data_IF_434741087611
#
_entry.id   IF_434741087611
#
_cell.length_a   1.000
_cell.length_b   1.000
_cell.length_c   1.000
_cell.angle_alpha   90.00
_cell.angle_beta   90.00
_cell.angle_gamma   90.00
#
_symmetry.space_group_name_H-M   'P 1'
#
loop_
_entity.id
_entity.type
_entity.pdbx_description
1 polymer ?
#
# COMPACT_ATOMS: atom_id res chain seq x y z
N UNK A 1 6.15 28.90 13.67
CA UNK A 1 6.72 27.21 13.12
C UNK A 1 8.82 27.20 12.81
N UNK A 2 8.64 26.01 13.45
CA UNK A 2 10.15 25.38 12.93
C UNK A 2 11.11 24.89 12.53
N UNK A 3 11.96 24.87 11.96
CA UNK A 3 13.19 23.99 11.46
C UNK A 3 12.08 22.61 12.09
N UNK A 4 12.26 22.29 12.96
CA UNK A 4 11.76 20.53 13.57
C UNK A 4 10.60 20.39 13.23
N UNK A 5 9.72 21.43 13.64
CA UNK A 5 8.19 20.63 12.49
C UNK A 5 7.93 20.92 11.13
N UNK A 6 9.09 21.43 10.56
CA UNK A 6 8.85 21.03 8.99
C UNK A 6 9.39 20.23 8.77
N UNK A 7 10.53 19.13 8.87
CA UNK A 7 10.84 18.24 9.25
C UNK A 7 9.83 16.64 9.44
N UNK A 8 9.23 16.65 11.25
CA UNK A 8 8.19 16.11 11.15
C UNK A 8 7.06 16.70 11.00
N UNK A 9 6.73 17.36 9.51
CA UNK A 9 5.48 17.42 9.20
C UNK A 9 4.61 16.21 8.98
N UNK A 10 5.16 14.69 8.41
CA UNK A 10 4.61 13.85 8.01
C UNK A 10 4.19 13.04 8.96
N UNK A 11 5.07 13.27 10.19
CA UNK A 11 5.10 12.39 11.69
C UNK A 11 3.74 12.93 12.06
N UNK A 12 3.15 14.31 11.76
CA UNK A 12 2.35 15.14 12.95
C UNK A 12 1.15 15.35 11.72
N UNK A 13 0.28 13.96 11.31
CA UNK A 13 -1.00 14.49 10.68
C UNK A 13 -0.42 13.91 8.95
N UNK A 14 0.77 13.43 8.87
CA UNK A 14 0.70 12.96 7.03
C UNK A 14 0.87 11.16 7.07
N UNK A 15 1.40 10.94 6.70
CA UNK A 15 1.75 9.31 5.85
C UNK A 15 3.33 8.75 7.11
N UNK A 16 2.72 8.69 8.03
CA UNK A 16 3.79 7.66 8.59
C UNK A 16 3.04 7.26 10.59
N UNK A 17 3.35 6.36 10.59
CA UNK A 17 3.46 5.24 11.96
C UNK A 17 4.05 5.85 13.07
N UNK A 18 3.72 6.83 13.76
CA UNK A 18 4.16 7.68 14.42
C UNK A 18 3.81 7.04 16.31
N UNK A 19 5.30 6.93 16.74
CA UNK A 19 5.30 6.45 18.59
C UNK A 19 6.18 7.77 19.35
N UNK A 20 4.71 8.59 20.10
CA UNK A 20 5.71 8.79 20.84
C UNK A 20 5.89 8.81 22.31
N UNK A 21 7.26 8.67 22.54
CA UNK A 21 7.45 8.50 24.28
C UNK A 21 7.72 9.76 24.85
N UNK A 22 6.92 9.38 25.57
CA UNK A 22 6.94 10.76 27.09
C UNK A 22 7.82 10.61 28.10
N UNK A 23 8.56 11.33 28.48
CA UNK A 23 9.69 11.05 29.45
C UNK A 23 9.47 11.61 30.71
N UNK A 24 8.93 11.28 31.80
CA UNK A 24 8.42 12.10 33.16
C UNK A 24 9.52 11.61 34.18
N UNK A 25 9.51 12.11 35.31
CA UNK A 25 10.34 12.27 36.38
C UNK A 25 9.04 11.73 38.00
N UNK A 26 9.70 10.90 38.21
CA UNK A 26 8.37 10.52 39.66
C UNK A 26 8.55 11.63 41.08
N UNK A 27 9.13 12.32 40.80
CA UNK A 27 9.87 13.15 41.74
C UNK A 27 9.06 13.79 42.08
N UNK A 28 8.26 14.49 43.65
CA UNK A 28 7.75 15.31 43.75
C UNK A 28 7.63 16.97 43.07
N UNK A 29 9.11 17.11 43.40
CA UNK A 29 9.61 18.43 43.09
C UNK A 29 9.08 18.99 41.44
N UNK A 30 9.53 17.63 40.40
CA UNK A 30 9.00 17.82 39.02
C UNK A 30 7.46 17.78 38.91
N UNK A 31 6.83 17.63 39.37
CA UNK A 31 5.20 17.28 39.61
C UNK A 31 4.50 18.16 38.35
N UNK A 32 5.20 19.61 38.57
CA UNK A 32 4.41 20.50 37.57
C UNK A 32 5.30 20.72 35.87
N UNK A 33 6.04 19.81 35.82
CA UNK A 33 6.23 19.36 34.32
C UNK A 33 6.14 17.86 34.07
N UNK A 34 6.25 17.39 34.99
CA UNK A 34 5.39 15.82 34.74
C UNK A 34 3.96 15.67 34.88
N UNK A 35 2.87 16.71 34.84
CA UNK A 35 1.79 17.12 34.32
C UNK A 35 1.80 17.57 32.70
N UNK A 36 2.64 18.60 32.77
CA UNK A 36 2.51 19.56 31.65
C UNK A 36 3.26 18.56 30.15
N UNK A 37 3.77 17.23 30.44
CA UNK A 37 4.06 16.64 29.54
C UNK A 37 3.09 15.44 29.54
N UNK A 38 2.78 14.71 30.32
CA UNK A 38 0.91 13.99 30.61
C UNK A 38 0.32 14.63 29.58
N UNK A 39 0.13 16.07 29.79
CA UNK A 39 -1.19 16.54 29.20
C UNK A 39 -0.46 16.50 28.23
N UNK A 40 0.39 16.83 27.24
CA UNK A 40 1.41 17.09 26.20
C UNK A 40 0.62 15.96 25.40
N UNK A 41 1.02 14.47 26.26
CA UNK A 41 0.88 12.94 25.14
C UNK A 41 -0.58 12.65 25.40
N UNK A 42 -1.51 13.52 26.06
CA UNK A 42 -3.21 13.08 25.74
C UNK A 42 -3.52 13.82 24.94
N UNK A 43 -3.04 15.27 24.47
CA UNK A 43 -3.21 15.51 23.17
C UNK A 43 -2.33 15.17 22.03
N UNK A 44 -1.41 14.77 21.95
CA UNK A 44 -0.81 14.10 20.69
C UNK A 44 -1.65 12.63 20.26
N UNK A 45 -1.70 12.12 21.47
CA UNK A 45 -2.62 11.08 21.43
C UNK A 45 -3.99 10.80 20.59
N UNK A 46 -4.97 12.36 20.10
CA UNK A 46 -5.34 12.66 19.10
C UNK A 46 -5.31 12.79 18.03
N UNK A 47 -4.43 12.90 17.98
CA UNK A 47 -3.74 13.09 16.09
C UNK A 47 -3.76 11.28 15.31
N UNK A 48 -4.67 12.18 14.25
CA UNK A 48 -4.80 10.90 13.64
C UNK A 48 -3.84 10.63 11.87
N UNK A 49 -3.18 9.99 11.74
CA UNK A 49 -2.59 10.22 10.74
C UNK A 49 -3.10 8.94 9.44
N UNK A 50 -2.82 9.70 8.20
CA UNK A 50 -3.38 8.78 7.20
C UNK A 50 -2.48 8.20 6.65
N UNK A 51 -2.47 6.87 6.34
CA UNK A 51 -1.24 5.86 6.56
C UNK A 51 -1.39 5.20 4.97
N UNK A 52 -0.34 5.28 4.06
CA UNK A 52 -0.25 4.44 2.74
C UNK A 52 1.36 3.91 2.91
N UNK A 53 1.14 2.76 2.24
CA UNK A 53 2.54 2.25 1.27
C UNK A 53 2.67 3.13 0.93
N UNK A 54 4.31 3.43 0.95
CA UNK A 54 5.16 4.37 0.10
C UNK A 54 5.32 3.01 -1.34
N UNK A 55 4.38 3.25 -2.44
CA UNK A 55 4.86 2.04 -3.63
C UNK A 55 5.88 3.28 -4.70
N UNK A 56 6.57 2.49 -5.19
CA UNK A 56 7.66 3.43 -6.05
C UNK A 56 7.35 2.55 -7.35
N UNK A 57 6.58 3.63 -7.91
CA UNK A 57 6.39 3.10 -9.47
C UNK A 57 7.72 4.09 -10.51
N UNK A 58 7.55 3.08 -11.78
CA UNK A 58 8.24 3.84 -12.91
C UNK A 58 6.94 4.85 -13.59
N UNK A 59 7.24 5.39 -14.40
CA UNK A 59 6.37 6.40 -15.05
C UNK A 59 5.36 5.66 -15.94
N UNK A 60 6.10 4.44 -16.48
CA UNK A 60 5.00 3.94 -17.45
C UNK A 60 4.23 3.40 -16.51
N UNK A 61 4.45 2.71 -15.20
CA UNK A 61 3.71 2.19 -14.49
C UNK A 61 2.30 2.92 -14.05
N UNK A 62 3.15 4.22 -13.83
CA UNK A 62 2.23 5.00 -13.17
C UNK A 62 0.81 5.37 -14.84
N UNK A 63 1.04 5.37 -15.64
CA UNK A 63 0.58 5.49 -16.77
C UNK A 63 -0.58 4.59 -16.62
N UNK A 64 0.07 3.38 -17.22
CA UNK A 64 -0.76 2.37 -17.19
C UNK A 64 -1.91 1.84 -16.00
N UNK A 65 -1.57 2.32 -14.76
CA UNK A 65 -2.46 2.03 -13.65
C UNK A 65 -3.44 3.11 -13.49
N UNK A 66 -2.97 4.60 -13.76
CA UNK A 66 -4.05 5.56 -14.15
C UNK A 66 -4.50 5.64 -15.40
N UNK A 67 -4.32 4.98 -16.47
CA UNK A 67 -5.16 4.69 -17.47
C UNK A 67 -6.25 3.58 -17.93
N UNK A 68 -6.29 2.62 -16.73
CA UNK A 68 -6.69 1.31 -15.98
C UNK A 68 -7.92 2.52 -15.19
N UNK A 69 -7.64 3.26 -13.96
CA UNK A 69 -8.72 3.46 -13.24
C UNK A 69 -9.38 5.07 -13.94
N UNK A 70 -8.87 5.63 -14.79
CA UNK A 70 -9.56 6.39 -15.68
C UNK A 70 -10.81 5.47 -16.49
N UNK A 71 -10.56 4.25 -17.59
CA UNK A 71 -11.58 3.59 -17.64
C UNK A 71 -12.62 3.34 -16.85
N UNK A 72 -12.34 2.68 -15.35
CA UNK A 72 -13.42 2.18 -14.45
C UNK A 72 -14.27 3.65 -14.18
N UNK A 73 -13.72 4.74 -13.94
CA UNK A 73 -14.42 5.86 -13.65
C UNK A 73 -15.19 6.66 -14.76
N UNK A 74 -14.85 6.06 -15.99
CA UNK A 74 -15.56 5.96 -17.34
C UNK A 74 -16.88 5.41 -17.10
N UNK A 75 -16.57 4.33 -16.89
CA UNK A 75 -18.10 2.94 -16.88
C UNK A 75 -18.11 3.06 -15.58
N UNK A 76 -17.97 4.00 -14.70
CA UNK A 76 -19.08 4.21 -13.48
C UNK A 76 -19.71 4.95 -13.51
N UNK A 77 -19.50 6.50 -14.49
CA UNK A 77 -19.82 7.26 -14.81
C UNK A 77 -20.90 7.33 -15.45
N UNK A 78 -21.19 6.24 -16.59
CA UNK A 78 -22.00 6.16 -17.08
C UNK A 78 -22.78 5.00 -16.60
N UNK A 79 -22.39 4.44 -16.07
CA UNK A 79 -23.45 3.31 -14.79
C UNK A 79 -24.38 4.37 -13.88
N UNK A 80 -23.80 5.35 -13.24
CA UNK A 80 -24.76 6.59 -12.84
C UNK A 80 -25.62 7.65 -13.72
N UNK A 81 -25.19 7.99 -14.48
CA UNK A 81 -25.79 8.20 -16.12
C UNK A 81 -27.29 7.33 -16.03
N UNK A 82 -26.55 6.61 -16.58
CA UNK A 82 -28.12 5.43 -16.74
C UNK A 82 -29.16 5.16 -15.38
N UNK A 83 -28.77 4.50 -14.00
CA UNK A 83 -29.45 4.80 -12.98
C UNK A 83 -29.90 5.95 -12.48
N UNK A 84 -29.42 6.99 -12.67
CA UNK A 84 -30.13 8.56 -12.95
C UNK A 84 -31.27 8.81 -13.43
N UNK A 85 -31.08 8.43 -14.80
CA UNK A 85 -32.18 8.06 -16.01
C UNK A 85 -33.02 7.04 -15.45
N UNK A 86 -33.27 6.28 -15.47
CA UNK A 86 -33.75 5.54 -14.57
C UNK A 86 -35.18 6.33 -13.31
N UNK A 87 -34.14 6.60 -12.53
CA UNK A 87 -34.21 7.05 -11.39
C UNK A 87 -35.57 8.31 -11.82
N UNK A 88 -35.24 8.93 -12.60
CA UNK A 88 -35.77 10.31 -13.29
C UNK A 88 -37.45 9.78 -13.89
N UNK A 89 -37.81 8.38 -14.53
CA UNK A 89 -38.28 7.83 -15.34
C UNK A 89 -39.51 7.47 -13.87
N UNK A 90 -38.92 6.95 -13.25
CA UNK A 90 -39.72 6.13 -12.10
C UNK A 90 -40.65 7.88 -11.13
N UNK A 91 -39.80 8.58 -11.25
CA UNK A 91 -39.93 9.56 -10.28
C UNK A 91 -40.87 10.61 -11.68
N UNK A 92 -41.17 10.22 -12.62
CA UNK A 92 -41.98 10.56 -13.20
C UNK A 92 -43.62 9.84 -14.06
N UNK A 93 -43.25 9.07 -13.23
CA UNK A 93 -44.73 8.25 -13.20
C UNK A 93 -44.70 6.95 -13.85
N UNK A 94 -43.51 7.32 -14.79
CA UNK A 94 -43.33 6.11 -15.82
C UNK A 94 -42.50 4.99 -15.63
N UNK A 95 -42.82 3.19 -15.85
CA UNK A 95 -42.27 2.18 -15.58
C UNK A 95 -40.97 1.59 -16.72
N UNK A 96 -39.82 2.01 -16.35
CA UNK A 96 -38.59 1.16 -17.21
C UNK A 96 -38.77 -0.57 -16.87
N UNK A 97 -38.74 -1.20 -18.48
CA UNK A 97 -38.74 -2.63 -18.44
C UNK A 97 -37.25 -2.76 -17.83
N UNK A 98 -37.61 -3.98 -17.31
CA UNK A 98 -37.07 -5.41 -16.85
C UNK A 98 -35.79 -5.32 -17.79
N UNK A 99 -36.16 -5.42 -18.62
CA UNK A 99 -34.54 -5.94 -19.97
C UNK A 99 -33.97 -4.08 -20.02
N UNK A 100 -34.10 -3.48 -19.66
CA UNK A 100 -34.02 -2.05 -19.86
C UNK A 100 -33.32 -1.38 -18.17
N UNK A 101 -33.85 -1.73 -17.56
CA UNK A 101 -32.77 -2.08 -16.06
C UNK A 101 -31.65 -2.31 -15.67
N UNK A 102 -30.06 -1.40 -15.28
CA UNK A 102 -29.63 -2.20 -15.51
C UNK A 102 -29.17 -2.90 -13.74
N UNK A 103 -28.62 -4.15 -14.05
CA UNK A 103 -28.93 -4.91 -12.80
C UNK A 103 -27.33 -4.21 -11.88
N UNK A 104 -27.90 -4.43 -10.45
CA UNK A 104 -26.87 -3.63 -9.15
C UNK A 104 -26.08 -4.54 -8.64
N UNK A 105 -26.28 -5.95 -9.85
CA UNK A 105 -25.83 -7.41 -8.57
C UNK A 105 -23.95 -7.26 -9.46
N UNK A 106 -23.68 -6.21 -10.44
CA UNK A 106 -22.06 -6.58 -11.15
C UNK A 106 -21.45 -5.15 -10.26
N UNK A 107 -21.34 -5.92 -8.69
CA UNK A 107 -20.64 -4.13 -7.80
C UNK A 107 -19.74 -5.52 -7.45
N UNK A 108 -19.40 -6.46 -7.40
CA UNK A 108 -17.90 -7.12 -7.37
C UNK A 108 -16.64 -6.78 -8.71
N UNK A 109 -16.71 -5.84 -8.91
CA UNK A 109 -15.65 -5.85 -9.73
C UNK A 109 -15.15 -3.87 -8.76
N UNK A 110 -16.48 -3.08 -8.10
CA UNK A 110 -16.00 -2.23 -8.17
C UNK A 110 -15.10 -2.40 -6.13
N UNK A 111 -14.05 -3.14 -5.94
CA UNK A 111 -12.91 -2.92 -5.03
C UNK A 111 -12.16 -1.85 -5.53
N UNK A 112 -12.66 -0.94 -5.27
CA UNK A 112 -11.31 0.50 -5.10
C UNK A 112 -10.45 -0.21 -3.41
N UNK A 113 -9.20 -0.61 -3.65
CA UNK A 113 -8.39 -0.58 -2.64
C UNK A 113 -8.22 0.50 -1.95
N UNK A 114 -8.86 1.45 -0.99
CA UNK A 114 -9.06 2.24 -0.26
C UNK A 114 -9.29 2.11 1.19
N UNK A 115 -7.51 2.28 1.56
CA UNK A 115 -7.45 1.63 3.26
C UNK A 115 -8.65 1.31 4.31
N UNK A 116 -8.53 -0.02 4.52
CA UNK A 116 -8.96 -0.86 5.75
C UNK A 116 -8.73 0.20 6.82
N UNK A 117 -10.40 0.98 6.96
CA UNK A 117 -10.26 1.60 8.49
C UNK A 117 -11.74 1.83 8.80
N UNK A 118 -12.59 2.04 8.15
CA UNK A 118 -14.18 2.57 8.30
C UNK A 118 -15.38 1.82 7.05
N UNK A 119 -15.44 0.66 7.75
CA UNK A 119 -16.80 0.14 7.19
C UNK A 119 -17.67 -0.79 8.25
N UNK A 120 -18.49 -0.43 9.22
CA UNK A 120 -18.65 -1.15 10.15
C UNK A 120 -20.32 -0.84 10.78
N UNK A 121 -21.18 0.24 9.96
CA UNK A 121 -22.32 0.43 9.57
C UNK A 121 -23.34 0.64 8.89
N UNK A 122 -23.12 -0.19 8.16
CA UNK A 122 -24.13 -0.20 6.76
C UNK A 122 -24.87 -1.59 6.30
N UNK A 123 -24.64 -2.18 7.19
CA UNK A 123 -25.66 -4.27 6.87
C UNK A 123 -27.00 -3.95 7.21
N UNK A 124 -27.56 -3.07 7.89
CA UNK A 124 -28.94 -2.77 8.13
C UNK A 124 -29.79 -2.10 7.56
N UNK A 125 -29.57 -1.63 6.21
CA UNK A 125 -30.44 -0.92 5.84
C UNK A 125 -30.63 -1.43 4.37
N UNK A 126 -31.04 -2.22 4.20
CA UNK A 126 -31.79 -2.94 2.90
C UNK A 126 -33.21 -2.87 2.71
N UNK A 127 -33.99 -1.51 2.24
CA UNK A 127 -35.14 -1.42 2.09
C UNK A 127 -35.98 -2.15 0.81
N UNK A 128 -36.84 -2.75 1.45
CA UNK A 128 -38.07 -3.25 1.37
C UNK A 128 -38.59 -2.34 0.25
N UNK A 129 -39.10 -2.51 -1.39
CA UNK A 129 -39.52 -2.23 -1.96
C UNK A 129 -41.26 -1.93 -1.04
N UNK A 130 -41.78 -1.02 -0.42
CA UNK A 130 -42.92 -0.35 -0.28
C UNK A 130 -44.05 -0.30 -1.52
N UNK A 131 -44.62 -0.68 -2.61
CA UNK A 131 -45.15 -0.32 -2.96
C UNK A 131 -46.82 0.27 -2.56
N UNK A 132 -47.76 1.36 -2.47
CA UNK A 132 -48.49 1.41 -1.99
C UNK A 132 -49.78 0.61 -2.06
N UNK A 133 -50.25 0.12 -0.92
CA UNK A 133 -51.65 -0.71 -1.36
C UNK A 133 -51.96 -1.12 -0.59
N UNK A 134 -53.74 0.14 -0.04
CA UNK A 134 -54.80 0.30 0.67
C UNK A 134 -54.90 -0.71 1.29
N UNK A 135 -55.18 -1.03 2.69
CA UNK A 135 -56.57 -2.00 3.01
C UNK A 135 -55.72 -3.00 3.91
N UNK A 136 -56.19 -3.25 5.17
CA UNK A 136 -56.78 -4.60 5.77
C UNK A 136 -55.51 -5.64 6.04
N UNK A 137 -54.74 -6.07 7.38
CA UNK A 137 -55.00 -7.03 8.19
C UNK A 137 -54.28 -7.92 6.86
N UNK A 138 -53.17 -8.93 8.12
CA UNK A 138 -53.00 -10.22 8.22
C UNK A 138 -51.91 -11.18 7.74
N UNK A 139 -51.16 -12.35 7.74
CA UNK A 139 -50.52 -13.36 7.26
C UNK A 139 -49.65 -13.37 6.15
N UNK A 140 -48.32 -13.46 6.71
CA UNK A 140 -47.51 -14.50 6.11
C UNK A 140 -46.08 -15.17 6.64
N UNK A 141 -46.39 -16.24 6.91
CA UNK A 141 -45.20 -17.12 6.85
C UNK A 141 -45.76 -18.06 5.70
N UNK A 142 -44.39 -17.09 4.74
CA UNK A 142 -44.77 -17.17 3.31
C UNK A 142 -43.03 -18.55 3.01
N UNK A 143 -43.47 -19.61 3.20
CA UNK A 143 -42.78 -20.36 2.69
C UNK A 143 -41.85 -20.26 1.47
N UNK A 144 -40.97 -20.15 1.62
CA UNK A 144 -39.61 -20.43 0.28
C UNK A 144 -40.29 -21.34 -0.87
N UNK A 145 -40.30 -21.80 -1.71
CA UNK A 145 -40.00 -22.52 -2.85
C UNK A 145 -39.12 -23.58 -2.25
N UNK A 146 -39.14 -24.80 -2.73
CA UNK A 146 -38.06 -25.56 -2.56
C UNK A 146 -36.72 -25.68 -3.48
N UNK A 147 -37.66 -25.07 -4.51
CA UNK A 147 -36.68 -25.69 -5.78
C UNK A 147 -35.59 -23.66 -5.82
N UNK A 148 -36.17 -22.38 -5.00
CA UNK A 148 -35.43 -21.36 -4.74
C UNK A 148 -34.34 -21.65 -3.64
N UNK A 149 -34.89 -22.64 -2.52
CA UNK A 149 -33.74 -23.07 -1.75
C UNK A 149 -32.71 -23.65 -2.22
N UNK A 150 -32.83 -25.13 -2.87
CA UNK A 150 -31.96 -25.84 -3.83
C UNK A 150 -31.43 -24.88 -5.00
N UNK A 151 -31.44 -23.94 -5.22
CA UNK A 151 -30.60 -22.67 -5.85
C UNK A 151 -30.00 -22.28 -4.92
N UNK A 152 -30.27 -21.28 -4.10
CA UNK A 152 -29.23 -21.03 -3.32
C UNK A 152 -28.29 -21.69 -2.64
N UNK A 153 -28.35 -22.76 -2.59
CA UNK A 153 -27.94 -23.94 -1.70
C UNK A 153 -26.40 -24.71 -2.85
N UNK A 154 -27.22 -24.31 -3.92
CA UNK A 154 -25.83 -24.86 -5.02
C UNK A 154 -24.94 -23.68 -5.44
N UNK A 155 -25.26 -22.36 -5.23
CA UNK A 155 -24.87 -21.04 -5.49
C UNK A 155 -23.81 -20.97 -4.18
N UNK A 156 -24.31 -20.90 -2.99
CA UNK A 156 -23.49 -20.78 -1.95
C UNK A 156 -22.07 -22.12 -2.19
N UNK A 157 -22.62 -23.49 -2.22
CA UNK A 157 -21.40 -24.47 -2.40
C UNK A 157 -20.69 -24.25 -4.13
N UNK A 158 -21.33 -23.37 -4.94
CA UNK A 158 -20.33 -23.07 -5.92
C UNK A 158 -18.85 -21.81 -5.28
N UNK A 159 -19.60 -20.97 -4.81
CA UNK A 159 -18.97 -19.77 -4.11
C UNK A 159 -17.90 -20.34 -2.84
N UNK A 160 -18.10 -20.98 -2.28
CA UNK A 160 -17.09 -22.24 -1.29
C UNK A 160 -16.08 -22.74 -1.90
N UNK A 161 -16.45 -23.44 -3.12
CA UNK A 161 -15.70 -24.12 -3.97
C UNK A 161 -14.43 -22.83 -4.36
N UNK A 162 -15.52 -21.63 -4.76
CA UNK A 162 -14.12 -20.53 -5.49
C UNK A 162 -13.06 -20.29 -4.88
N UNK A 163 -13.93 -19.83 -3.47
CA UNK A 163 -13.18 -19.60 -2.21
C UNK A 163 -11.85 -20.70 -1.77
N UNK A 164 -12.29 -21.71 -1.75
CA UNK A 164 -10.88 -22.81 -1.98
C UNK A 164 -9.77 -22.70 -2.74
N UNK A 165 -10.11 -22.39 -4.15
CA UNK A 165 -9.58 -21.72 -4.84
C UNK A 165 -8.59 -21.05 -4.97
N UNK A 166 -9.28 -19.83 -4.71
CA UNK A 166 -9.08 -18.72 -4.06
C UNK A 166 -7.45 -19.14 -3.31
N UNK A 167 -8.33 -19.34 -2.40
CA UNK A 167 -6.99 -19.39 -1.17
C UNK A 167 -5.80 -20.74 -1.88
N UNK A 168 -5.86 -21.62 -2.63
CA UNK A 168 -4.90 -22.24 -3.23
C UNK A 168 -3.90 -21.70 -4.04
N UNK A 169 -4.58 -20.66 -4.89
CA UNK A 169 -3.80 -19.35 -5.48
C UNK A 169 -2.87 -18.81 -4.76
N UNK A 170 -3.73 -18.02 -3.62
CA UNK A 170 -2.62 -17.12 -2.68
C UNK A 170 -1.81 -17.63 -2.19
N UNK A 171 -2.15 -19.02 -1.77
CA UNK A 171 -0.75 -20.10 -1.33
C UNK A 171 0.22 -20.32 -1.80
N UNK A 172 0.18 -20.66 -3.80
CA UNK A 172 1.18 -20.60 -4.72
C UNK A 172 1.47 -19.14 -5.01
N UNK A 173 1.00 -18.13 -4.92
CA UNK A 173 1.32 -16.81 -4.90
C UNK A 173 2.88 -16.74 -3.68
N UNK A 174 2.20 -17.02 -2.72
CA UNK A 174 2.79 -16.76 -1.49
C UNK A 174 4.05 -17.77 -1.33
N UNK A 175 4.34 -18.70 -1.79
CA UNK A 175 5.22 -19.65 -2.22
C UNK A 175 6.63 -18.60 -3.00
N UNK A 176 6.13 -18.52 -4.28
CA UNK A 176 6.93 -17.63 -5.09
C UNK A 176 7.34 -16.87 -4.72
N UNK A 177 6.76 -15.54 -3.73
CA UNK A 177 7.13 -14.40 -3.36
C UNK A 177 8.36 -14.76 -2.27
N UNK A 178 7.98 -15.86 -1.65
CA UNK A 178 8.62 -15.91 -0.88
C UNK A 178 10.55 -16.66 -1.44
N UNK A 179 10.20 -17.40 -2.23
CA UNK A 179 11.15 -18.37 -3.40
C UNK A 179 12.03 -16.57 -4.08
N UNK A 180 11.78 -16.33 -4.76
CA UNK A 180 11.65 -14.90 -4.86
C UNK A 180 13.03 -13.79 -3.78
N UNK A 181 12.35 -13.57 -2.61
CA UNK A 181 13.20 -12.85 -1.97
C UNK A 181 14.07 -14.04 -1.13
N UNK A 182 13.92 -14.53 -1.27
CA UNK A 182 15.46 -15.83 -1.01
C UNK A 182 16.45 -15.48 -1.91
N UNK A 183 16.21 -15.27 -3.42
CA UNK A 183 17.07 -14.91 -4.42
C UNK A 183 17.70 -13.63 -4.12
N UNK A 184 16.44 -12.84 -4.11
CA UNK A 184 17.36 -11.35 -4.06
C UNK A 184 18.47 -11.50 -2.99
N UNK A 185 17.99 -11.96 -1.54
CA UNK A 185 18.88 -11.56 -0.83
C UNK A 185 20.48 -12.36 -1.11
N UNK A 186 20.43 -13.66 -1.68
CA UNK A 186 21.53 -14.21 -1.90
C UNK A 186 22.40 -13.72 -3.65
N UNK A 187 21.55 -12.83 -4.26
CA UNK A 187 22.29 -11.44 -5.26
C UNK A 187 22.35 -10.54 -4.29
N UNK A 188 22.23 -10.49 -3.26
CA UNK A 188 22.48 -8.44 -2.46
C UNK A 188 24.10 -9.16 -1.55
N UNK A 189 23.92 -10.87 -1.28
CA UNK A 189 25.17 -10.87 -0.83
C UNK A 189 26.23 -11.02 -1.64
N UNK A 190 26.10 -11.72 -2.98
CA UNK A 190 26.86 -11.85 -3.79
C UNK A 190 27.81 -10.25 -4.24
N UNK A 191 26.54 -9.45 -4.25
CA UNK A 191 27.13 -7.98 -4.90
C UNK A 191 27.46 -7.49 -3.64
N UNK A 192 27.34 -7.90 -2.33
CA UNK A 192 28.18 -7.23 -0.93
C UNK A 192 29.53 -7.46 -1.45
N UNK A 193 29.72 -8.84 -1.69
CA UNK A 193 30.71 -9.88 -1.63
C UNK A 193 31.76 -9.02 -2.49
N UNK A 194 31.25 -8.99 -3.99
CA UNK A 194 32.22 -8.62 -5.01
C UNK A 194 32.25 -6.74 -4.34
N UNK A 195 31.54 -6.49 -4.41
CA UNK A 195 32.02 -5.14 -4.07
C UNK A 195 33.29 -4.81 -2.79
N UNK A 196 33.48 -5.55 -1.28
CA UNK A 196 34.56 -5.40 -0.75
C UNK A 196 35.72 -6.21 -1.46
N UNK A 197 35.32 -7.41 -2.63
CA UNK A 197 36.77 -7.86 -3.12
C UNK A 197 37.32 -6.89 -4.54
N UNK A 198 36.46 -5.74 -4.97
CA UNK A 198 36.62 -4.56 -5.85
C UNK A 198 37.72 -3.55 -4.98
N UNK A 199 37.25 -3.33 -3.77
CA UNK A 199 37.86 -2.38 -2.95
C UNK A 199 39.20 -2.72 -2.28
N UNK A 200 39.31 -4.27 -2.04
CA UNK A 200 40.52 -4.95 -1.71
C UNK A 200 41.65 -4.67 -3.01
N UNK A 201 40.95 -5.19 -4.37
CA UNK A 201 41.99 -5.12 -4.95
C UNK A 201 42.03 -3.54 -5.92
N UNK A 202 41.26 -2.55 -5.37
CA UNK A 202 41.46 -0.84 -5.81
C UNK A 202 42.87 -0.47 -4.49
N UNK A 203 42.91 -1.02 -3.45
CA UNK A 203 43.74 -1.07 -2.62
C UNK A 203 45.19 -1.74 -2.87
N UNK A 204 45.24 -2.16 -3.38
CA UNK A 204 46.30 -3.51 -3.57
C UNK A 204 46.75 -2.63 -4.66
N UNK A 205 46.14 -2.68 -5.97
CA UNK A 205 46.52 -1.72 -7.22
C UNK A 205 46.97 0.31 -6.51
N UNK A 206 46.63 0.69 -5.48
CA UNK A 206 46.99 1.36 -5.09
C UNK A 206 48.46 1.19 -4.60
N UNK A 207 48.78 0.31 -3.70
CA UNK A 207 49.80 -0.06 -2.94
C UNK A 207 51.10 -0.57 -4.08
N UNK A 208 50.58 -0.72 -4.68
CA UNK A 208 51.98 -1.08 -6.21
C UNK A 208 52.17 -0.78 -7.03
N UNK A 209 51.20 0.73 -7.03
CA UNK A 209 51.58 1.83 -7.80
C UNK A 209 52.53 2.77 -7.03
N UNK A 210 52.51 3.06 -6.04
CA UNK A 210 53.07 3.54 -4.67
C UNK A 210 54.85 2.81 -4.60
N UNK A 211 54.31 1.78 -4.32
CA UNK A 211 55.97 0.83 -4.64
C UNK A 211 56.52 0.85 -6.03
N UNK A 212 56.01 1.14 -6.81
CA UNK A 212 56.41 1.88 -8.54
C UNK A 212 57.18 2.92 -8.75
N UNK A 213 56.68 4.29 -7.88
CA UNK A 213 56.36 5.32 -8.16
C UNK A 213 57.72 5.82 -7.23
N UNK A 214 58.04 5.12 -5.83
CA UNK A 214 59.69 4.98 -4.86
C UNK A 214 60.32 4.06 -5.83
N UNK A 215 60.05 2.91 -6.56
CA UNK A 215 61.51 2.88 -7.40
C UNK A 215 62.01 3.17 -8.06
N UNK A 216 60.72 3.76 -9.21
CA UNK A 216 61.27 4.89 -10.06
C UNK A 216 62.20 6.21 -9.82
N UNK A 217 61.60 6.41 -8.53
CA UNK A 217 62.90 8.12 -7.78
C UNK A 217 64.12 7.32 -7.66
N UNK A 218 64.28 6.33 -6.85
CA UNK A 218 65.28 5.51 -6.46
C UNK A 218 65.97 5.29 -7.65
N UNK A 219 65.48 5.08 -8.91
CA UNK A 219 66.56 4.72 -9.64
C UNK A 219 67.06 5.99 -10.28
N UNK A 220 66.26 6.85 -10.56
CA UNK A 220 66.82 8.70 -10.75
C UNK A 220 67.70 8.80 -10.07
N UNK A 221 67.68 8.72 -8.77
CA UNK A 221 68.30 9.31 -8.25
C UNK A 221 70.27 8.62 -7.99
N UNK A 222 69.80 7.28 -7.88
CA UNK A 222 71.28 6.25 -8.62
C UNK A 222 72.08 7.15 -10.11
N UNK A 223 71.13 7.69 -11.06
CA UNK A 223 71.06 7.62 -12.39
C UNK A 223 71.93 9.18 -12.06
N UNK A 224 71.45 9.97 -11.31
CA UNK A 224 72.13 11.23 -10.91
C UNK A 224 73.27 11.44 -10.67
N UNK A 225 73.37 9.95 -9.29
CA UNK A 225 74.46 10.23 -8.87
C UNK A 225 75.72 9.38 -9.87
N UNK A 226 75.51 8.77 -10.68
CA UNK A 226 76.38 8.35 -11.82
C UNK A 226 76.30 9.32 -12.82
N UNK A 227 75.58 10.19 -13.27
CA UNK A 227 76.16 11.49 -13.87
C UNK A 227 77.11 12.21 -13.47
N UNK A 228 76.96 12.48 -12.04
CA UNK A 228 78.27 13.60 -11.20
C UNK A 228 79.36 12.98 -10.84
N UNK A 229 79.27 11.44 -10.63
CA UNK A 229 80.51 10.69 -10.94
C UNK A 229 81.52 10.34 -12.62
N UNK A 230 80.73 10.79 -13.69
CA UNK A 230 80.99 10.72 -14.53
C UNK A 230 81.77 12.11 -15.20
N UNK A 231 81.26 13.08 -14.65
CA UNK A 231 82.10 14.68 -14.80
C UNK A 231 83.00 15.14 -13.87
N UNK A 232 83.46 14.45 -13.32
CA UNK A 232 84.47 14.64 -12.26
C UNK A 232 85.62 14.03 -12.35
#
# INVERSE_FOLDING_TARGET
DSKLTRILQESLGGNARTTIVICCSPASFNEAETKSTLEFGKRAKTVKNVVCVNEELTAEEWKRRYEKEKEKVTKLKSKCEKYEWELKQWRSGETVKVEEQENLVDLSEVSTPMSNSEMSIVSDLNMRQLKPTSGGGLIMSGSFNNEERQKIEAEREQLFQQLDEKDEEINQCTQLIEKLKEQIMEQEELISCTRKDLELQQTEIARIQQENENAKEEVKEVLQALEELAVN
#
